data_IF_181580280462
#
_entry.id   IF_181580280462
#
_cell.length_a   1.000
_cell.length_b   1.000
_cell.length_c   1.000
_cell.angle_alpha   90.00
_cell.angle_beta   90.00
_cell.angle_gamma   90.00
#
_symmetry.space_group_name_H-M   'P 1'
#
loop_
_entity.id
_entity.type
_entity.pdbx_description
1 polymer ?
#
# COMPACT_ATOMS: atom_id res chain seq x y z
N UNK A 1 0.00 -14.72 5.29
CA UNK A 1 0.63 -13.83 4.93
C UNK A 1 0.19 -12.54 4.79
N UNK A 2 -1.37 -12.49 4.48
CA UNK A 2 -1.82 -11.20 4.79
C UNK A 2 -1.31 -10.31 5.34
N UNK A 3 -0.99 -10.53 6.55
CA UNK A 3 -0.70 -9.94 7.99
C UNK A 3 0.49 -8.98 7.68
N UNK A 4 1.60 -9.70 6.75
CA UNK A 4 2.37 -8.92 6.70
C UNK A 4 2.93 -8.02 5.93
N UNK A 5 2.12 -7.79 4.36
CA UNK A 5 2.01 -7.01 3.75
C UNK A 5 1.51 -5.86 4.31
N UNK A 6 0.04 -5.99 5.34
CA UNK A 6 -1.03 -4.84 5.57
C UNK A 6 0.50 -4.02 6.72
N UNK A 7 1.18 -4.68 7.47
CA UNK A 7 1.53 -4.19 8.49
C UNK A 7 3.23 -3.34 7.68
N UNK A 8 3.56 -3.92 6.58
CA UNK A 8 4.59 -3.37 5.51
C UNK A 8 3.70 -1.73 5.15
N UNK A 9 3.18 -1.78 4.72
CA UNK A 9 1.72 -0.35 4.45
C UNK A 9 1.78 0.45 5.46
N UNK A 10 1.26 -0.17 6.36
CA UNK A 10 1.16 1.20 7.95
C UNK A 10 2.39 1.11 8.23
N UNK A 11 3.74 1.21 8.39
CA UNK A 11 4.93 1.35 8.36
C UNK A 11 5.36 2.05 7.31
N UNK A 12 5.19 1.94 6.13
CA UNK A 12 5.82 2.71 5.06
C UNK A 12 5.46 4.43 5.01
N UNK A 13 3.51 4.30 5.33
CA UNK A 13 2.65 5.26 5.74
C UNK A 13 2.63 6.12 6.73
N UNK A 14 3.76 5.37 8.18
CA UNK A 14 3.86 6.15 9.08
C UNK A 14 4.33 7.52 9.05
N UNK A 15 3.75 8.53 9.43
CA UNK A 15 3.82 9.97 9.54
C UNK A 15 3.85 10.60 8.31
N UNK A 16 2.56 9.75 7.30
CA UNK A 16 1.64 10.85 5.97
C UNK A 16 0.77 11.54 6.98
N UNK A 17 0.38 12.56 6.43
CA UNK A 17 -0.57 13.54 6.72
C UNK A 17 -1.84 13.11 6.12
N UNK A 18 -3.24 12.90 7.04
CA UNK A 18 -4.21 12.25 6.39
C UNK A 18 -5.08 13.79 5.96
N UNK A 19 -5.99 13.47 5.49
CA UNK A 19 -6.53 13.01 4.31
C UNK A 19 -5.80 12.47 3.29
N UNK A 20 -5.41 11.20 2.38
CA UNK A 20 -4.68 11.09 1.49
C UNK A 20 -5.52 10.35 0.69
N UNK A 21 -5.20 10.80 -0.90
CA UNK A 21 -5.70 9.78 -2.09
C UNK A 21 -4.54 8.95 -2.56
N UNK A 22 -5.14 7.79 -2.94
CA UNK A 22 -3.99 6.65 -3.42
C UNK A 22 -2.65 7.24 -4.24
N UNK A 23 -2.80 8.15 -4.96
CA UNK A 23 -1.69 8.93 -5.51
C UNK A 23 -1.02 9.19 -4.55
N UNK A 24 -1.09 9.77 -3.49
CA UNK A 24 -0.23 10.23 -2.65
C UNK A 24 0.51 9.31 -1.50
N UNK A 25 -0.35 8.14 -1.48
CA UNK A 25 0.48 7.31 -0.65
C UNK A 25 1.51 6.33 -1.45
N UNK A 26 1.11 6.24 -3.10
CA UNK A 26 2.03 5.22 -3.58
C UNK A 26 3.24 6.64 -3.95
N UNK A 27 3.04 8.12 -4.00
CA UNK A 27 4.14 8.79 -4.29
C UNK A 27 5.59 8.98 -3.03
N UNK A 28 4.38 9.23 -1.69
CA UNK A 28 5.36 9.15 -0.30
C UNK A 28 5.65 8.01 -0.09
N UNK A 29 5.16 6.63 -0.69
CA UNK A 29 5.71 5.46 -0.36
C UNK A 29 7.23 5.39 -1.68
N UNK A 30 6.45 5.91 -3.19
CA UNK A 30 7.77 5.88 -3.78
C UNK A 30 9.79 6.50 -2.94
N UNK A 31 8.72 7.66 -2.27
CA UNK A 31 9.97 8.78 -1.90
C UNK A 31 10.55 8.39 -1.02
N UNK A 32 10.62 7.55 -0.71
CA UNK A 32 10.87 6.38 0.83
C UNK A 32 11.50 5.45 0.46
N UNK A 33 11.62 4.39 -0.79
CA UNK A 33 12.01 3.69 -1.15
C UNK A 33 11.31 2.27 -0.88
N UNK A 34 9.96 2.26 -0.67
CA UNK A 34 9.39 1.60 0.06
C UNK A 34 9.43 0.31 -0.97
N UNK A 35 9.23 -1.29 -0.61
CA UNK A 35 9.45 -2.09 -0.81
C UNK A 35 8.53 -2.37 -2.37
N UNK A 36 8.88 -2.99 -3.04
CA UNK A 36 7.86 -3.10 -4.88
C UNK A 36 6.51 -3.50 -3.95
N UNK A 37 6.36 -4.58 -3.23
CA UNK A 37 5.64 -5.10 -3.12
C UNK A 37 4.28 -4.47 -2.35
N UNK A 38 5.05 -3.39 -1.65
CA UNK A 38 4.33 -2.56 -0.66
C UNK A 38 3.69 -1.21 -2.17
N UNK A 39 4.75 -0.96 -2.99
CA UNK A 39 4.10 -0.36 -4.15
C UNK A 39 2.79 -1.06 -4.70
N UNK A 40 2.91 -2.31 -4.97
CA UNK A 40 1.86 -3.34 -5.73
C UNK A 40 0.86 -3.09 -4.87
N UNK A 41 0.72 -3.44 -3.65
CA UNK A 41 -0.61 -3.36 -2.74
C UNK A 41 -1.11 -2.03 -2.85
N UNK A 42 -0.28 -0.63 -2.53
CA UNK A 42 -1.26 0.77 -2.59
C UNK A 42 -1.64 0.93 -4.14
N UNK A 43 -1.02 0.51 -5.10
CA UNK A 43 -1.63 0.47 -6.67
C UNK A 43 -2.51 -0.36 -7.03
N UNK A 44 -3.00 -1.41 -5.79
CA UNK A 44 -4.15 -2.42 -6.18
C UNK A 44 -5.69 -1.48 -5.41
N UNK A 45 -4.89 -0.62 -5.09
CA UNK A 45 -6.63 -0.21 -3.70
C UNK A 45 -6.84 0.48 -4.63
N UNK A 46 -8.75 1.02 -4.26
CA UNK A 46 -9.83 1.14 -4.83
C UNK A 46 -9.33 2.89 -5.08
N UNK A 47 -9.19 3.61 -5.65
CA UNK A 47 -9.57 4.84 -6.22
C UNK A 47 -10.26 5.87 -5.06
N UNK A 48 -9.92 6.55 -4.44
CA UNK A 48 -10.30 7.04 -2.95
C UNK A 48 -9.62 7.74 -2.15
N UNK A 49 -10.13 8.74 -1.22
CA UNK A 49 -9.52 8.97 -0.46
C UNK A 49 -9.14 8.71 0.73
N UNK A 50 -8.43 8.41 1.92
CA UNK A 50 -7.94 7.63 2.93
C UNK A 50 -8.04 8.36 4.10
N UNK A 51 -8.62 8.05 4.98
CA UNK A 51 -8.87 9.00 6.03
C UNK A 51 -7.39 8.71 7.48
N UNK A 52 -6.86 7.83 6.88
CA UNK A 52 -5.84 7.03 8.02
C UNK A 52 -5.18 6.16 7.48
N UNK A 53 -4.21 5.64 7.94
CA UNK A 53 -2.85 4.16 7.65
C UNK A 53 -4.06 2.98 8.18
N UNK A 54 -4.89 3.27 8.70
CA UNK A 54 -5.61 1.95 9.20
C UNK A 54 -6.66 1.45 8.11
N UNK A 55 -7.09 2.40 7.44
CA UNK A 55 -8.22 2.11 6.44
C UNK A 55 -7.55 2.18 5.27
N UNK A 56 -6.52 2.13 4.79
CA UNK A 56 -5.11 2.03 3.80
C UNK A 56 -5.40 0.72 3.85
N UNK A 57 -4.87 0.14 4.73
CA UNK A 57 -4.80 -1.38 5.44
C UNK A 57 -5.78 -2.64 5.03
N UNK A 58 -6.67 -2.13 6.11
CA UNK A 58 -8.18 -2.84 5.39
C UNK A 58 -8.41 -2.86 4.18
N UNK A 59 -8.10 -1.37 3.18
CA UNK A 59 -8.43 -1.60 2.20
C UNK A 59 -7.74 -2.28 0.74
N UNK A 60 -6.06 -2.86 1.27
CA UNK A 60 -5.45 -3.59 0.75
C UNK A 60 -5.72 -4.89 -0.03
N UNK A 61 -5.86 -4.99 -1.00
CA UNK A 61 -6.26 -6.35 -1.67
C UNK A 61 -5.89 -7.57 -1.32
N UNK A 62 -6.41 -8.93 -0.68
CA UNK A 62 -5.33 -9.77 -0.01
C UNK A 62 -4.83 -11.16 -0.88
N UNK A 63 -4.96 -10.31 -1.90
CA UNK A 63 -4.41 -10.80 -3.53
C UNK A 63 -3.85 -9.61 -4.63
N UNK A 64 -2.42 -9.61 -4.09
CA UNK A 64 -1.72 -9.64 -5.37
C UNK A 64 -1.47 -11.18 -5.79
N UNK A 65 -2.46 -11.66 -6.94
CA UNK A 65 -2.13 -12.79 -7.42
C UNK A 65 -0.56 -12.67 -8.22
N UNK A 66 0.19 -13.38 -7.56
CA UNK A 66 0.93 -14.26 -7.94
C UNK A 66 1.72 -13.78 -9.73
N UNK A 67 2.68 -13.35 -9.65
CA UNK A 67 3.80 -13.21 -11.02
C UNK A 67 3.70 -14.30 -11.13
N UNK A 68 3.63 -15.21 -11.99
CA UNK A 68 4.02 -16.93 -12.75
C UNK A 68 5.66 -16.53 -12.28
N UNK A 69 6.35 -17.96 -11.89
CA UNK A 69 7.61 -17.88 -12.49
C UNK A 69 7.41 -18.38 -13.47
N UNK A 70 8.03 -17.19 -15.02
CA UNK A 70 8.11 -17.45 -16.35
C UNK A 70 9.43 -17.43 -16.06
N UNK A 71 10.17 -19.05 -16.70
CA UNK A 71 11.08 -19.77 -17.24
C UNK A 71 12.80 -19.52 -16.49
#
# INVERSE_FOLDING_TARGET
>A
MTDADERRVNKALQGLEFPADKAELIRYAEEREADPRTLRALRALPDGTYGNSDEVERSVPQRPEQETPGR
#
